data_IF_375492441606
#
_entry.id   IF_375492441606
#
_cell.length_a   1.000
_cell.length_b   1.000
_cell.length_c   1.000
_cell.angle_alpha   90.00
_cell.angle_beta   90.00
_cell.angle_gamma   90.00
#
_symmetry.space_group_name_H-M   'P 1'
#
loop_
_entity.id
_entity.type
_entity.pdbx_description
1 polymer ?
#
# COMPACT_ATOMS: atom_id res chain seq x y z
N UNK A 1 40.10 9.43 -16.59
CA UNK A 1 39.45 10.26 -14.95
C UNK A 1 38.05 10.42 -15.13
N UNK A 2 37.23 9.36 -14.49
CA UNK A 2 35.87 9.45 -14.42
C UNK A 2 35.58 10.00 -12.95
N UNK A 3 34.85 11.19 -13.37
CA UNK A 3 33.96 11.53 -12.12
C UNK A 3 32.98 11.27 -11.48
N UNK A 4 33.42 10.60 -10.44
CA UNK A 4 32.36 9.81 -9.34
C UNK A 4 31.51 10.67 -9.00
N UNK A 5 30.21 10.34 -9.29
CA UNK A 5 28.95 11.22 -9.09
C UNK A 5 28.84 10.68 -8.02
N UNK A 6 28.96 11.06 -6.55
CA UNK A 6 28.24 10.92 -5.72
C UNK A 6 26.63 11.28 -5.33
N UNK A 7 26.11 10.32 -5.31
CA UNK A 7 24.14 10.85 -5.17
C UNK A 7 23.95 11.83 -4.50
N UNK A 8 23.12 12.99 -4.90
CA UNK A 8 22.72 14.05 -4.03
C UNK A 8 22.30 13.72 -2.62
N UNK A 9 21.73 12.70 -2.70
CA UNK A 9 21.40 11.63 -1.19
C UNK A 9 22.10 11.79 -0.42
N UNK A 10 23.34 11.04 -0.81
CA UNK A 10 24.83 11.42 0.35
C UNK A 10 25.36 12.89 0.20
N UNK A 11 25.13 13.59 -0.11
CA UNK A 11 25.00 15.40 -0.34
C UNK A 11 24.53 15.81 1.33
N UNK A 12 23.14 15.66 0.72
CA UNK A 12 21.87 16.10 1.33
C UNK A 12 22.16 15.24 2.99
N UNK A 13 22.08 14.20 3.12
CA UNK A 13 22.31 13.42 4.11
C UNK A 13 23.65 13.37 5.16
N UNK A 14 24.70 13.90 4.32
CA UNK A 14 25.77 14.27 4.78
C UNK A 14 25.39 15.96 5.31
N UNK A 15 24.97 16.66 4.66
CA UNK A 15 24.58 18.10 4.73
C UNK A 15 23.27 17.66 6.45
N UNK A 16 22.41 16.81 5.85
CA UNK A 16 21.59 16.54 7.34
C UNK A 16 22.19 16.06 8.68
N UNK A 17 23.22 15.36 8.34
CA UNK A 17 24.21 14.81 9.54
C UNK A 17 24.44 15.85 10.24
N UNK A 18 25.29 16.95 9.81
CA UNK A 18 25.92 17.80 10.47
C UNK A 18 24.79 18.71 11.38
N UNK A 19 23.06 18.35 10.88
CA UNK A 19 21.91 19.21 11.64
C UNK A 19 21.86 18.57 12.55
N UNK A 20 21.52 16.89 12.52
CA UNK A 20 21.11 16.01 13.33
C UNK A 20 21.91 15.78 14.79
N UNK A 21 23.72 15.07 14.32
CA UNK A 21 24.34 15.49 15.38
C UNK A 21 24.32 16.67 16.42
N UNK A 22 23.94 18.15 16.15
CA UNK A 22 23.82 18.95 17.10
C UNK A 22 22.63 18.69 17.51
N UNK A 23 21.54 17.75 17.28
CA UNK A 23 20.51 17.15 17.94
C UNK A 23 20.55 16.63 19.06
N UNK A 24 21.55 15.21 18.96
CA UNK A 24 21.79 14.48 19.62
C UNK A 24 22.96 14.54 21.11
N UNK A 25 23.54 15.74 20.56
CA UNK A 25 24.46 16.22 21.87
C UNK A 25 23.42 17.25 22.66
N UNK A 26 22.33 17.64 22.80
CA UNK A 26 21.09 18.13 23.33
C UNK A 26 20.45 16.93 23.83
N UNK A 27 20.44 15.34 23.82
CA UNK A 27 19.48 14.55 24.45
C UNK A 27 20.55 13.38 25.47
N UNK A 28 21.62 13.64 25.72
CA UNK A 28 22.74 13.33 26.65
C UNK A 28 23.26 13.93 27.56
N UNK A 29 23.25 15.55 27.49
CA UNK A 29 23.94 16.06 28.43
C UNK A 29 23.45 17.69 28.56
N UNK A 30 23.02 17.86 29.97
CA UNK A 30 23.19 18.87 30.22
C UNK A 30 21.29 19.88 30.44
N UNK A 31 20.43 18.70 31.30
CA UNK A 31 19.49 19.51 31.85
C UNK A 31 19.43 20.50 33.01
N UNK A 32 20.78 20.65 33.32
CA UNK A 32 21.24 20.96 34.52
C UNK A 32 21.87 22.86 34.91
N UNK A 33 22.21 23.18 32.94
CA UNK A 33 22.94 24.41 32.98
C UNK A 33 22.06 25.33 33.11
N UNK A 34 20.59 25.49 32.69
CA UNK A 34 19.52 26.51 32.14
C UNK A 34 18.66 26.95 33.51
N UNK A 35 19.33 26.70 35.04
CA UNK A 35 18.10 26.90 35.99
C UNK A 35 19.40 28.25 36.78
N UNK A 36 19.96 29.08 35.87
CA UNK A 36 20.63 29.91 36.76
C UNK A 36 21.08 31.04 35.36
N UNK A 37 19.80 31.58 34.85
CA UNK A 37 19.78 33.16 34.72
C UNK A 37 18.16 33.80 34.55
N UNK A 38 17.45 33.49 35.41
CA UNK A 38 15.62 34.54 35.29
C UNK A 38 15.97 35.49 35.25
N UNK A 39 15.98 36.16 33.76
CA UNK A 39 15.45 37.50 33.09
C UNK A 39 14.12 36.80 32.93
N UNK A 40 13.29 37.34 33.21
CA UNK A 40 11.47 37.10 32.75
C UNK A 40 11.78 37.25 30.87
N UNK A 41 11.68 35.90 30.37
CA UNK A 41 11.38 35.81 28.79
C UNK A 41 9.93 36.27 29.37
N UNK A 42 9.33 37.13 28.53
CA UNK A 42 7.86 36.78 28.18
C UNK A 42 7.37 36.01 27.18
N UNK A 43 6.09 35.13 27.92
CA UNK A 43 5.56 34.05 27.31
C UNK A 43 4.83 34.54 25.92
N UNK A 44 5.19 35.20 25.11
CA UNK A 44 4.95 35.89 23.87
C UNK A 44 5.53 35.05 22.62
N UNK A 45 6.09 34.49 22.77
CA UNK A 45 7.03 34.11 21.40
C UNK A 45 6.68 32.64 20.77
N UNK A 46 5.87 31.94 21.08
CA UNK A 46 5.45 30.44 21.03
C UNK A 46 4.86 30.07 20.02
N UNK A 47 4.13 31.21 18.89
CA UNK A 47 3.50 31.12 18.26
C UNK A 47 3.73 31.97 16.61
N UNK A 48 4.84 31.43 16.14
CA UNK A 48 5.62 32.14 14.89
C UNK A 48 4.85 31.41 13.73
N UNK A 49 4.13 32.13 13.02
CA UNK A 49 3.88 32.00 11.59
C UNK A 49 4.92 31.27 10.50
N UNK A 50 5.12 30.24 9.98
CA UNK A 50 6.05 30.28 8.54
C UNK A 50 6.15 31.72 7.95
N UNK A 51 5.13 32.35 7.48
CA UNK A 51 5.43 33.84 7.28
C UNK A 51 6.27 34.36 7.76
N UNK A 52 6.19 34.45 9.22
CA UNK A 52 7.15 35.40 9.81
C UNK A 52 8.58 35.24 9.69
N UNK A 53 8.79 34.18 9.45
CA UNK A 53 10.40 33.41 9.32
C UNK A 53 11.47 34.46 8.17
N UNK A 54 10.14 35.08 7.05
CA UNK A 54 11.18 36.06 6.27
C UNK A 54 11.65 36.94 7.07
N UNK A 55 10.89 37.56 7.65
CA UNK A 55 11.20 38.66 8.68
C UNK A 55 11.99 38.74 9.67
N UNK A 56 11.85 37.10 10.26
CA UNK A 56 12.44 36.94 11.57
C UNK A 56 14.43 37.12 11.20
N UNK A 57 14.97 37.65 12.13
CA UNK A 57 16.65 37.74 12.49
C UNK A 57 16.94 36.27 13.41
N UNK A 58 17.83 35.63 13.23
CA UNK A 58 18.33 35.28 14.20
C UNK A 58 19.34 35.79 15.07
N UNK A 59 19.63 35.49 16.44
CA UNK A 59 20.53 35.76 17.44
C UNK A 59 22.14 35.42 17.34
N UNK A 60 21.89 34.34 16.77
CA UNK A 60 23.22 33.34 16.66
C UNK A 60 23.01 32.48 15.72
N UNK A 61 24.15 31.98 15.00
CA UNK A 61 23.28 30.31 13.63
C UNK A 61 23.70 29.26 15.40
N UNK A 62 22.71 28.32 14.53
CA UNK A 62 22.12 27.08 14.83
C UNK A 62 20.90 27.77 15.96
N UNK A 63 20.66 28.68 16.26
CA UNK A 63 19.20 29.11 17.00
C UNK A 63 18.26 27.63 16.64
N UNK A 64 17.16 27.50 17.28
CA UNK A 64 16.15 26.57 17.21
C UNK A 64 14.62 27.85 17.61
N UNK A 65 14.41 27.37 16.57
CA UNK A 65 12.56 28.19 16.52
C UNK A 65 11.47 27.40 16.63
N UNK A 66 10.27 27.32 16.97
CA UNK A 66 9.39 26.62 17.45
C UNK A 66 8.37 26.81 16.07
N UNK A 67 7.75 26.35 15.26
CA UNK A 67 6.78 27.39 14.40
C UNK A 67 5.40 26.49 14.25
N UNK A 68 4.56 27.31 14.38
CA UNK A 68 3.26 26.81 15.20
C UNK A 68 2.48 27.40 13.50
N UNK A 69 1.44 26.21 12.76
CA UNK A 69 1.00 26.74 11.34
C UNK A 69 1.66 26.77 10.12
N UNK A 70 1.39 25.87 9.51
CA UNK A 70 1.94 25.71 8.18
C UNK A 70 0.59 26.74 7.21
N UNK A 71 -0.43 26.94 7.27
CA UNK A 71 -1.56 27.18 6.65
C UNK A 71 -1.29 28.60 7.16
N UNK A 72 -1.27 29.57 5.85
CA UNK A 72 -1.29 30.98 5.91
C UNK A 72 -2.44 31.49 5.78
N UNK A 73 -3.26 30.92 5.61
CA UNK A 73 -5.41 31.38 5.65
C UNK A 73 -6.63 30.69 6.47
N UNK A 74 -5.88 29.65 7.55
CA UNK A 74 -7.06 29.36 8.49
C UNK A 74 -6.48 29.37 9.95
N UNK A 75 -7.31 29.97 10.33
CA UNK A 75 -7.18 30.73 12.39
C UNK A 75 -7.31 28.65 12.46
N UNK A 76 -6.88 28.21 12.40
CA UNK A 76 -6.88 26.92 13.14
C UNK A 76 -5.71 26.20 14.00
N UNK A 77 -6.02 26.69 14.86
CA UNK A 77 -5.07 26.02 15.92
C UNK A 77 -4.64 24.71 15.83
N UNK A 78 -4.10 23.99 14.78
CA UNK A 78 -4.31 22.85 14.81
C UNK A 78 -2.75 22.31 14.82
N UNK A 79 -2.25 21.19 15.49
CA UNK A 79 -1.23 21.11 16.35
C UNK A 79 0.18 20.51 15.89
N UNK A 80 0.52 21.16 14.44
CA UNK A 80 1.64 21.10 13.55
C UNK A 80 2.27 21.67 13.97
N UNK A 81 3.58 21.52 15.09
CA UNK A 81 4.54 22.25 15.44
C UNK A 81 5.78 21.40 14.66
N UNK A 82 6.54 22.61 14.02
CA UNK A 82 7.41 21.99 12.89
C UNK A 82 8.44 23.26 13.84
N UNK A 83 9.66 22.89 14.20
CA UNK A 83 11.13 23.29 14.62
C UNK A 83 12.34 23.85 13.34
N UNK A 84 12.09 24.92 13.17
CA UNK A 84 13.81 25.67 12.49
C UNK A 84 14.72 26.01 13.18
N UNK A 85 15.92 25.46 12.19
CA UNK A 85 17.12 25.73 13.10
C UNK A 85 17.46 27.00 11.41
N UNK A 86 18.68 28.34 12.81
CA UNK A 86 18.67 28.96 11.59
C UNK A 86 20.34 28.79 10.63
N UNK A 87 20.73 28.69 9.73
CA UNK A 87 21.61 28.18 9.09
C UNK A 87 22.55 29.61 8.87
N UNK A 88 24.23 29.78 8.32
CA UNK A 88 24.66 30.95 7.51
C UNK A 88 23.88 31.23 6.20
N UNK A 89 23.81 32.53 6.44
CA UNK A 89 23.31 32.92 4.51
C UNK A 89 24.33 32.22 3.77
N UNK A 90 23.67 32.14 2.66
CA UNK A 90 23.87 31.17 1.51
C UNK A 90 24.99 30.02 1.83
N UNK A 91 24.46 29.53 2.65
CA UNK A 91 24.20 27.70 3.08
C UNK A 91 23.84 27.17 2.34
N UNK A 92 22.57 27.00 1.65
CA UNK A 92 21.56 26.65 0.96
C UNK A 92 20.75 27.48 0.27
N UNK A 93 20.42 27.26 -1.11
CA UNK A 93 19.46 27.82 -1.89
C UNK A 93 17.75 27.53 -1.17
N UNK A 94 17.39 28.83 -0.43
CA UNK A 94 15.89 28.75 -0.02
C UNK A 94 15.26 27.51 -0.85
N UNK A 95 14.33 27.32 -0.33
CA UNK A 95 13.06 26.51 -1.63
C UNK A 95 11.67 26.37 -0.93
N UNK A 96 11.62 27.61 -0.34
CA UNK A 96 9.90 27.88 0.69
C UNK A 96 9.79 26.69 1.50
N UNK A 97 10.22 25.70 1.51
CA UNK A 97 9.30 24.67 2.12
C UNK A 97 10.28 23.87 3.36
N UNK A 98 11.67 23.67 2.60
CA UNK A 98 12.33 22.69 4.13
C UNK A 98 13.60 24.25 4.45
N UNK A 99 14.08 24.60 3.25
CA UNK A 99 14.57 25.76 3.53
C UNK A 99 14.07 27.26 3.49
N UNK A 100 13.89 28.17 4.27
CA UNK A 100 13.32 29.61 4.25
C UNK A 100 14.19 30.50 4.64
N UNK A 101 13.79 31.49 3.57
CA UNK A 101 15.35 32.92 3.47
C UNK A 101 14.42 33.97 5.33
N UNK A 102 15.29 33.84 5.94
CA UNK A 102 15.17 34.39 7.07
C UNK A 102 15.90 35.92 6.77
N UNK A 103 15.77 37.59 7.40
CA UNK A 103 16.28 38.64 7.46
C UNK A 103 17.73 38.70 7.44
N UNK A 104 18.82 37.68 8.00
CA UNK A 104 20.10 37.26 8.55
C UNK A 104 20.27 35.99 8.11
N UNK A 105 19.46 34.82 7.96
CA UNK A 105 19.92 33.65 8.04
C UNK A 105 18.90 32.52 7.05
N UNK A 106 19.35 31.83 6.98
CA UNK A 106 18.25 30.41 6.47
C UNK A 106 17.38 29.92 7.28
N UNK A 107 16.86 29.38 7.54
CA UNK A 107 16.06 28.82 8.40
C UNK A 107 15.89 27.52 8.05
N UNK A 108 16.05 26.03 7.98
CA UNK A 108 16.25 24.65 7.90
C UNK A 108 15.39 24.69 8.33
N UNK A 109 14.46 23.49 8.24
CA UNK A 109 13.30 22.63 8.70
C UNK A 109 13.86 21.34 9.57
N UNK A 110 13.40 20.97 10.98
CA UNK A 110 14.24 20.14 11.42
C UNK A 110 13.20 18.72 11.54
N UNK A 111 13.96 18.23 10.51
CA UNK A 111 12.79 16.58 10.64
C UNK A 111 13.75 15.28 10.29
N UNK A 112 13.06 14.00 10.89
CA UNK A 112 13.78 12.77 10.70
C UNK A 112 13.56 12.37 9.78
N UNK A 113 14.47 12.38 8.00
CA UNK A 113 14.31 11.66 7.11
C UNK A 113 12.60 11.41 6.48
N UNK A 114 11.43 11.88 7.01
CA UNK A 114 10.54 11.88 6.43
C UNK A 114 9.88 13.47 6.11
N UNK A 115 9.52 13.35 4.61
CA UNK A 115 8.81 14.77 4.14
C UNK A 115 7.21 14.92 4.65
N UNK A 116 6.65 15.72 5.44
CA UNK A 116 5.46 15.67 5.47
C UNK A 116 4.96 16.12 4.67
N UNK A 117 3.62 15.43 3.76
CA UNK A 117 2.94 16.36 2.88
C UNK A 117 2.46 17.83 3.21
N UNK A 118 1.93 17.73 4.37
CA UNK A 118 1.30 19.12 4.97
C UNK A 118 2.02 20.06 4.78
N UNK A 119 3.41 20.22 4.35
CA UNK A 119 4.45 20.81 4.50
C UNK A 119 4.18 21.66 2.88
N UNK A 120 3.73 21.14 2.19
CA UNK A 120 3.35 21.41 0.86
C UNK A 120 2.49 21.42 0.20
N UNK A 121 1.02 21.87 1.29
CA UNK A 121 0.19 22.89 1.12
C UNK A 121 -1.17 21.47 1.18
N UNK A 122 -0.96 20.35 1.43
CA UNK A 122 -2.32 19.45 1.73
C UNK A 122 -2.70 19.58 3.15
N UNK A 123 -3.90 19.36 3.10
CA UNK A 123 -4.89 19.84 4.52
C UNK A 123 -4.90 18.72 5.41
N UNK A 124 -5.57 17.84 4.47
CA UNK A 124 -6.24 16.62 4.73
C UNK A 124 -7.76 16.25 5.49
N UNK A 125 -8.97 17.49 5.46
CA UNK A 125 -9.91 17.41 6.42
C UNK A 125 -10.79 16.87 5.24
N UNK A 126 -11.01 16.10 4.61
CA UNK A 126 -11.87 15.32 3.53
C UNK A 126 -12.53 16.26 2.67
N UNK A 127 -12.29 17.41 2.21
CA UNK A 127 -12.80 18.23 1.50
C UNK A 127 -12.13 19.17 0.89
N UNK A 128 -11.23 19.12 1.03
CA UNK A 128 -10.05 20.28 0.11
C UNK A 128 -9.38 19.11 -1.10
N UNK A 129 -9.24 19.72 -2.39
CA UNK A 129 -8.60 18.83 -3.17
C UNK A 129 -6.71 19.25 -2.97
N UNK A 130 -6.30 18.36 -2.60
CA UNK A 130 -5.07 18.10 -2.42
C UNK A 130 -3.91 17.38 -3.03
N UNK A 131 -4.58 17.29 -4.48
CA UNK A 131 -4.03 16.65 -5.52
C UNK A 131 -2.64 17.45 -5.89
N UNK A 132 -2.43 18.72 -5.62
CA UNK A 132 -1.66 19.61 -6.14
C UNK A 132 -0.05 20.01 -5.44
N UNK A 133 -0.89 19.86 -4.36
CA UNK A 133 0.09 19.41 -2.80
C UNK A 133 0.94 18.48 -2.82
N UNK A 134 -0.10 16.97 -3.00
CA UNK A 134 0.66 16.18 -2.77
C UNK A 134 1.69 15.81 -4.15
N UNK A 135 1.01 16.18 -5.46
CA UNK A 135 1.98 16.36 -6.51
C UNK A 135 3.40 17.07 -5.89
N UNK A 136 3.29 18.12 -5.74
CA UNK A 136 4.70 18.93 -5.79
C UNK A 136 5.15 18.24 -4.47
N UNK A 137 4.48 17.55 -3.59
CA UNK A 137 5.49 16.56 -2.48
C UNK A 137 5.99 15.58 -2.72
N UNK A 138 5.50 15.06 -3.51
CA UNK A 138 6.09 14.08 -4.45
C UNK A 138 7.08 13.69 -5.19
N UNK A 139 7.13 15.08 -6.07
CA UNK A 139 8.16 15.65 -7.27
C UNK A 139 9.19 15.77 -6.50
N UNK A 140 9.06 16.76 -5.45
CA UNK A 140 10.28 16.77 -4.18
C UNK A 140 10.78 15.72 -3.39
N UNK A 141 9.96 14.49 -3.15
CA UNK A 141 10.49 13.16 -2.39
C UNK A 141 11.67 12.86 -3.50
N UNK A 142 10.92 13.10 -4.51
CA UNK A 142 11.69 12.29 -5.64
C UNK A 142 12.85 12.68 -5.96
N UNK A 143 12.42 14.08 -5.99
CA UNK A 143 14.53 15.01 -6.42
C UNK A 143 15.60 14.85 -5.34
N UNK A 144 15.20 14.45 -3.77
CA UNK A 144 16.07 14.25 -3.14
C UNK A 144 16.16 13.30 -2.39
N UNK A 145 15.06 12.06 -3.15
CA UNK A 145 15.43 10.64 -2.59
C UNK A 145 14.94 10.24 -1.04
N UNK A 146 13.92 11.22 -0.69
CA UNK A 146 13.41 11.06 0.53
C UNK A 146 11.57 10.28 0.39
N UNK A 147 11.67 9.54 1.56
CA UNK A 147 10.25 9.10 1.90
C UNK A 147 9.33 10.40 2.14
N UNK A 148 7.78 9.50 1.73
CA UNK A 148 7.22 10.47 1.80
C UNK A 148 5.73 10.64 3.10
N UNK A 149 5.71 11.48 4.19
CA UNK A 149 4.90 10.93 4.52
C UNK A 149 2.91 11.13 4.93
N UNK A 150 2.07 10.82 5.35
CA UNK A 150 1.09 11.13 5.55
C UNK A 150 0.58 10.96 6.50
N UNK A 151 0.33 11.82 7.84
CA UNK A 151 -0.44 11.98 9.24
C UNK A 151 -1.11 11.66 9.11
N UNK A 152 -1.51 11.12 10.75
CA UNK A 152 -2.48 10.10 11.33
C UNK A 152 -4.09 10.80 11.69
N UNK A 153 -4.75 10.21 10.82
CA UNK A 153 -6.12 10.56 10.79
C UNK A 153 -6.97 11.41 9.92
N UNK A 154 -5.91 11.30 9.22
CA UNK A 154 -5.88 12.78 7.82
C UNK A 154 -6.88 12.05 6.69
N UNK A 155 -7.74 12.84 5.63
CA UNK A 155 -8.29 12.14 4.42
C UNK A 155 -7.92 13.56 3.68
N UNK A 156 -7.32 12.87 2.87
CA UNK A 156 -6.48 13.76 1.26
C UNK A 156 -7.75 13.53 -0.16
N UNK A 157 -8.78 15.00 -0.12
CA UNK A 157 -9.18 14.45 -1.65
C UNK A 157 -8.22 14.86 -2.73
N UNK A 158 -7.89 13.58 -3.40
CA UNK A 158 -7.78 13.62 -4.47
C UNK A 158 -7.77 13.53 -6.05
N UNK A 159 -7.67 14.02 -7.18
CA UNK A 159 -8.06 14.04 -8.71
C UNK A 159 -7.40 13.62 -9.54
N UNK A 160 -6.34 12.87 -9.47
CA UNK A 160 -5.02 12.90 -10.19
C UNK A 160 -4.09 11.43 -10.31
N UNK A 161 -3.55 11.22 -11.33
CA UNK A 161 -2.99 10.07 -11.10
C UNK A 161 -1.83 10.48 -11.03
N UNK A 162 -0.72 9.48 -9.62
CA UNK A 162 0.47 9.78 -9.38
C UNK A 162 1.37 8.70 -9.69
N UNK A 163 2.58 8.63 -9.68
CA UNK A 163 3.93 8.30 -10.02
C UNK A 163 4.88 7.54 -8.96
N UNK A 164 5.04 6.68 -8.09
CA UNK A 164 5.80 6.54 -7.71
C UNK A 164 7.27 5.76 -7.64
N UNK A 165 8.32 6.20 -8.37
CA UNK A 165 9.08 5.64 -8.56
C UNK A 165 10.35 5.25 -7.34
N UNK A 166 10.01 3.67 -7.08
CA UNK A 166 10.38 3.38 -5.62
C UNK A 166 12.41 3.19 -5.56
N UNK A 167 12.54 3.64 -6.50
CA UNK A 167 13.96 4.23 -6.52
C UNK A 167 14.62 5.22 -5.75
N UNK A 168 13.68 5.84 -5.97
CA UNK A 168 13.91 7.50 -5.25
C UNK A 168 12.79 7.33 -4.00
N UNK A 169 11.71 7.12 -3.76
CA UNK A 169 10.67 8.00 -2.68
C UNK A 169 10.09 6.45 -1.83
N UNK A 170 9.05 6.78 -1.16
CA UNK A 170 7.93 5.68 -0.73
C UNK A 170 7.08 6.55 0.17
N UNK A 171 6.01 6.13 0.04
CA UNK A 171 5.01 6.79 0.74
C UNK A 171 4.77 5.91 1.83
N UNK A 172 4.52 6.73 3.14
CA UNK A 172 3.82 6.17 4.31
C UNK A 172 2.85 6.76 4.85
N UNK A 173 1.85 6.16 5.22
CA UNK A 173 0.84 6.77 5.99
C UNK A 173 1.04 6.33 7.81
N UNK A 174 0.74 7.36 8.71
CA UNK A 174 0.27 7.25 9.86
C UNK A 174 -1.12 6.43 10.12
N UNK A 175 -1.59 6.38 11.41
CA UNK A 175 -3.26 5.22 11.37
C UNK A 175 -3.97 6.13 10.43
N UNK A 176 -5.00 5.58 9.86
CA UNK A 176 -6.48 6.24 8.98
C UNK A 176 -5.32 7.46 8.00
N UNK A 177 -4.67 7.32 7.70
CA UNK A 177 -4.32 8.23 6.45
C UNK A 177 -5.36 7.43 5.60
N UNK A 178 -6.62 8.37 4.74
CA UNK A 178 -6.61 8.02 3.08
C UNK A 178 -6.55 9.24 2.37
N UNK A 179 -6.11 8.55 1.20
CA UNK A 179 -5.96 9.17 0.02
C UNK A 179 -7.81 8.60 -0.44
N UNK A 180 -8.34 9.50 -0.92
CA UNK A 180 -10.00 9.78 -1.25
C UNK A 180 -9.45 10.34 -2.86
N UNK A 181 -10.00 9.33 -3.70
CA UNK A 181 -10.33 9.79 -5.46
C UNK A 181 -12.07 10.30 -4.84
N UNK A 182 -12.37 11.66 -5.02
CA UNK A 182 -13.56 12.13 -5.88
C UNK A 182 -14.11 11.86 -6.80
N UNK A 183 -13.65 11.56 -8.11
CA UNK A 183 -13.36 11.45 -9.43
C UNK A 183 -12.58 10.12 -9.57
N UNK A 184 -13.35 9.63 -10.84
CA UNK A 184 -12.36 8.56 -11.22
C UNK A 184 -11.17 8.95 -12.24
N UNK A 185 -9.97 8.67 -11.96
CA UNK A 185 -8.92 8.90 -12.71
C UNK A 185 -8.56 8.05 -14.07
N UNK A 186 -8.20 8.69 -15.40
CA UNK A 186 -8.43 8.18 -16.46
C UNK A 186 -7.49 6.76 -16.91
N UNK A 187 -6.58 6.38 -15.97
CA UNK A 187 -6.32 4.83 -16.11
C UNK A 187 -5.85 4.29 -14.85
N UNK A 188 -4.99 5.11 -14.29
CA UNK A 188 -5.00 4.61 -12.70
C UNK A 188 -4.42 5.36 -11.75
N UNK A 189 -5.07 5.17 -10.23
CA UNK A 189 -4.72 6.14 -9.09
C UNK A 189 -2.80 6.26 -9.21
N UNK A 190 -2.46 5.53 -8.63
CA UNK A 190 -0.98 5.05 -8.29
C UNK A 190 -0.33 4.30 -9.55
N UNK A 191 0.77 4.70 -9.96
CA UNK A 191 1.60 3.92 -10.73
C UNK A 191 2.58 3.57 -9.99
N UNK A 192 3.30 2.41 -9.41
CA UNK A 192 4.45 1.95 -8.83
C UNK A 192 5.75 1.63 -9.64
N UNK A 193 6.61 1.63 -10.06
CA UNK A 193 7.65 1.70 -10.52
C UNK A 193 9.39 1.64 -10.26
N UNK A 194 10.24 1.24 -10.51
CA UNK A 194 11.57 1.56 -10.64
C UNK A 194 12.60 2.07 -11.99
N UNK A 195 12.66 2.93 -11.50
CA UNK A 195 13.77 4.53 -12.47
C UNK A 195 14.92 3.09 -12.34
N UNK A 196 15.65 2.69 -11.72
CA UNK A 196 16.66 2.09 -11.68
C UNK A 196 16.74 0.39 -12.05
N UNK A 197 17.68 -0.06 -12.76
CA UNK A 197 17.07 -1.66 -13.13
C UNK A 197 18.19 -2.58 -12.04
N UNK A 198 17.02 -3.36 -12.14
CA UNK A 198 17.02 -4.33 -10.84
C UNK A 198 18.10 -5.05 -10.86
N UNK A 199 18.94 -5.11 -11.81
CA UNK A 199 20.09 -5.84 -11.86
C UNK A 199 21.67 -5.20 -11.37
N UNK A 200 21.45 -3.99 -10.95
CA UNK A 200 22.49 -3.23 -10.40
C UNK A 200 22.79 -3.71 -8.78
N UNK A 201 23.87 -4.05 -8.62
CA UNK A 201 23.98 -4.14 -7.16
C UNK A 201 23.64 -3.10 -5.92
N UNK A 202 23.07 -1.50 -6.40
CA UNK A 202 22.71 -0.67 -4.95
C UNK A 202 21.56 -0.70 -5.30
N UNK A 203 20.49 -1.75 -5.82
CA UNK A 203 18.99 -1.80 -5.26
C UNK A 203 18.75 -1.95 -3.83
N UNK A 204 17.58 -1.25 -3.67
CA UNK A 204 17.03 -1.32 -2.45
C UNK A 204 16.02 -2.92 -2.77
N UNK A 205 16.98 -4.33 -2.24
CA UNK A 205 16.27 -5.08 -1.85
C UNK A 205 15.13 -5.20 -0.48
N UNK A 206 13.94 -5.10 -0.90
CA UNK A 206 13.04 -5.30 0.09
C UNK A 206 12.30 -3.81 0.30
N UNK A 207 12.79 -2.73 -0.13
CA UNK A 207 12.74 -1.33 0.12
C UNK A 207 10.78 -1.56 0.42
N UNK A 208 10.50 -0.82 1.76
CA UNK A 208 9.25 -0.42 1.74
C UNK A 208 8.46 0.68 0.78
N UNK A 209 7.54 0.20 -0.14
CA UNK A 209 7.24 1.44 -1.28
C UNK A 209 6.15 2.09 -0.43
N UNK A 210 4.94 1.21 -0.03
CA UNK A 210 3.33 1.95 0.39
C UNK A 210 3.62 1.03 1.91
N UNK A 211 2.90 2.03 3.07
CA UNK A 211 2.63 1.52 3.98
C UNK A 211 1.62 1.96 4.59
N UNK A 212 0.49 1.67 5.18
CA UNK A 212 -0.69 2.07 6.24
C UNK A 212 -1.15 3.13 5.82
N UNK A 213 -1.70 2.71 4.42
CA UNK A 213 -2.74 3.80 3.40
C UNK A 213 -3.87 3.18 3.19
N UNK A 214 -4.98 3.77 3.10
CA UNK A 214 -5.82 3.38 2.22
C UNK A 214 -5.83 4.40 0.95
N UNK A 215 -6.50 3.58 -0.40
CA UNK A 215 -7.21 4.21 -1.60
C UNK A 215 -8.19 3.83 -1.55
N UNK A 216 -8.61 5.14 -1.30
CA UNK A 216 -10.59 5.00 -1.42
C UNK A 216 -10.48 5.29 -2.86
N UNK A 217 -11.59 4.57 -3.97
CA UNK A 217 -12.41 4.90 -4.56
C UNK A 217 -13.56 5.37 -4.35
N UNK A 218 -14.59 5.22 -5.48
CA UNK A 218 -15.90 5.55 -5.44
C UNK A 218 -16.70 4.73 -4.76
N UNK A 219 -16.20 3.52 -4.08
CA UNK A 219 -16.20 3.12 -3.01
C UNK A 219 -17.83 1.91 -3.95
N UNK A 220 -18.66 1.12 -2.85
CA UNK A 220 -19.56 -0.28 -3.27
C UNK A 220 -20.64 0.09 -4.36
N UNK A 221 -21.33 1.15 -4.37
CA UNK A 221 -22.17 1.47 -4.94
C UNK A 221 -21.77 2.29 -6.40
N UNK A 222 -20.70 2.98 -6.36
CA UNK A 222 -20.21 3.58 -7.19
C UNK A 222 -18.57 2.72 -7.56
N UNK A 223 -18.09 1.87 -7.98
CA UNK A 223 -16.64 1.66 -8.56
C UNK A 223 -15.91 2.45 -9.75
N UNK A 224 -14.80 3.11 -9.59
CA UNK A 224 -14.54 3.59 -10.50
C UNK A 224 -14.07 2.14 -11.64
N UNK A 225 -14.53 2.87 -13.17
CA UNK A 225 -13.93 2.14 -13.89
C UNK A 225 -12.24 2.34 -14.29
N UNK A 226 -11.54 2.24 -13.43
CA UNK A 226 -10.22 2.47 -13.31
C UNK A 226 -9.55 1.72 -11.93
N UNK A 227 -7.95 1.62 -12.18
CA UNK A 227 -6.88 0.87 -11.54
C UNK A 227 -6.92 1.98 -10.53
N UNK A 228 -6.63 0.91 -9.53
CA UNK A 228 -6.36 1.67 -8.05
C UNK A 228 -4.75 2.12 -8.03
N UNK A 229 -4.05 0.62 -7.87
CA UNK A 229 -2.65 0.79 -7.70
C UNK A 229 -1.94 0.15 -9.21
N UNK A 230 -1.53 0.68 -10.26
CA UNK A 230 -0.63 0.01 -11.36
C UNK A 230 0.83 -0.39 -10.85
N UNK A 231 1.34 -1.51 -10.91
CA UNK A 231 2.81 -2.22 -10.49
C UNK A 231 3.29 -2.44 -12.00
N UNK A 232 4.58 -1.55 -11.67
CA UNK A 232 5.42 -1.81 -13.43
C UNK A 232 4.90 -1.51 -14.71
N UNK A 233 5.23 -1.67 -15.78
CA UNK A 233 4.77 -1.30 -17.45
C UNK A 233 5.91 -0.43 -18.07
N UNK A 234 5.96 -0.14 -19.28
CA UNK A 234 6.46 -0.31 -20.14
C UNK A 234 8.13 -0.57 -20.31
N UNK A 235 9.01 -0.38 -20.56
CA UNK A 235 10.64 -0.79 -20.27
C UNK A 235 11.12 -0.35 -18.51
N UNK A 236 10.31 -0.22 -17.57
CA UNK A 236 10.33 0.07 -15.97
C UNK A 236 10.15 -0.73 -15.27
N UNK A 237 10.82 -1.40 -14.40
CA UNK A 237 10.44 -2.82 -13.62
C UNK A 237 9.73 -2.34 -12.64
N UNK A 238 8.74 -3.13 -11.83
CA UNK A 238 8.39 -2.75 -10.27
C UNK A 238 9.02 -4.21 -9.23
N UNK A 239 9.58 -4.33 -8.81
CA UNK A 239 10.23 -5.40 -8.25
C UNK A 239 10.84 -5.72 -7.15
N UNK A 240 11.26 -6.25 -6.46
CA UNK A 240 12.06 -6.40 -5.34
C UNK A 240 11.57 -5.32 -4.01
N UNK A 241 10.30 -5.06 -3.96
CA UNK A 241 9.79 -4.17 -3.11
C UNK A 241 8.74 -4.95 -2.12
N UNK A 242 8.10 -4.00 -0.89
CA UNK A 242 6.79 -4.71 -0.54
C UNK A 242 6.03 -3.02 -0.23
N UNK A 243 4.43 -3.93 -0.06
CA UNK A 243 3.42 -3.00 0.48
C UNK A 243 3.20 -3.61 1.26
N UNK A 244 2.79 -2.93 2.65
CA UNK A 244 2.30 -3.34 4.19
C UNK A 244 1.53 -2.70 4.44
N UNK A 245 0.13 -3.34 5.23
CA UNK A 245 -0.89 -2.44 5.78
C UNK A 245 -1.40 -1.48 5.09
N UNK A 246 -2.04 -1.77 3.64
CA UNK A 246 -2.52 -0.78 2.83
C UNK A 246 -3.73 -1.43 2.98
N UNK A 247 -4.79 -0.86 2.47
CA UNK A 247 -6.23 -0.68 2.35
C UNK A 247 -7.02 -0.20 0.74
N UNK A 248 -7.10 -0.99 -0.02
CA UNK A 248 -7.80 -0.84 -1.37
C UNK A 248 -9.01 -1.05 -1.90
N UNK A 249 -9.69 -0.42 -2.09
CA UNK A 249 -11.70 -0.23 -2.10
C UNK A 249 -11.93 0.69 -3.16
N UNK A 250 -12.95 0.12 -3.42
CA UNK A 250 -13.61 0.87 -4.64
C UNK A 250 -13.35 1.33 -6.36
N UNK A 251 -12.61 0.36 -6.46
CA UNK A 251 -12.36 0.29 -7.81
C UNK A 251 -12.58 -0.79 -8.53
N UNK A 252 -12.48 -0.96 -9.82
CA UNK A 252 -12.87 -1.83 -10.65
C UNK A 252 -11.69 -2.49 -10.27
N UNK A 253 -10.27 -2.19 -10.70
CA UNK A 253 -8.48 -3.21 -10.26
C UNK A 253 -8.45 -2.38 -9.07
N UNK A 254 -8.19 -3.25 -7.97
CA UNK A 254 -7.43 -2.79 -6.56
C UNK A 254 -5.85 -2.95 -6.75
N UNK A 255 -5.49 -4.05 -7.84
CA UNK A 255 -3.79 -4.40 -8.19
C UNK A 255 -3.76 -4.65 -9.25
N UNK A 256 -3.25 -3.80 -10.20
CA UNK A 256 -3.03 -4.35 -11.83
C UNK A 256 -1.53 -4.96 -11.86
N UNK A 257 -0.72 -5.83 -11.91
CA UNK A 257 0.68 -6.23 -12.41
C UNK A 257 1.04 -6.43 -13.36
N UNK A 258 1.56 -5.65 -14.33
CA UNK A 258 1.72 -5.31 -15.42
C UNK A 258 2.68 -6.12 -16.05
N UNK A 259 3.77 -5.26 -17.40
CA UNK A 259 5.02 -6.09 -17.68
C UNK A 259 5.99 -5.62 -16.38
N UNK A 260 6.91 -6.52 -16.50
CA UNK A 260 8.14 -6.25 -15.75
C UNK A 260 7.91 -6.27 -13.92
N UNK A 261 6.81 -7.15 -13.67
CA UNK A 261 6.38 -6.64 -12.36
C UNK A 261 6.60 -8.40 -11.97
N UNK A 262 7.68 -8.27 -10.93
CA UNK A 262 8.33 -9.54 -10.44
C UNK A 262 8.74 -9.37 -8.57
N UNK A 263 9.01 -10.85 -8.10
CA UNK A 263 9.32 -10.51 -6.78
C UNK A 263 9.01 -9.35 -5.57
N UNK A 264 7.24 -8.99 -6.08
CA UNK A 264 6.51 -7.79 -4.65
C UNK A 264 5.85 -8.82 -3.41
N UNK A 265 6.28 -8.26 -2.75
CA UNK A 265 5.51 -8.50 -1.37
C UNK A 265 4.94 -7.75 -1.04
N UNK A 266 3.46 -8.77 -0.34
CA UNK A 266 2.04 -7.75 -0.32
C UNK A 266 2.12 -8.22 1.40
N UNK A 267 1.60 -7.51 2.29
CA UNK A 267 1.65 -7.57 3.87
C UNK A 267 0.52 -7.26 4.56
N UNK A 268 -0.10 -7.96 5.26
CA UNK A 268 -1.13 -7.04 6.02
C UNK A 268 -2.14 -6.20 5.67
N UNK A 269 -2.82 -6.56 4.49
CA UNK A 269 -3.22 -5.96 3.52
C UNK A 269 -4.83 -6.53 3.49
N UNK A 270 -5.70 -4.82 2.53
CA UNK A 270 -6.97 -5.20 2.82
C UNK A 270 -7.45 -4.85 1.09
N UNK A 271 -7.86 -5.58 0.60
CA UNK A 271 -8.52 -5.43 -0.88
C UNK A 271 -10.32 -5.89 -0.82
N UNK A 272 -10.86 -4.55 -1.07
CA UNK A 272 -11.94 -4.90 -0.66
C UNK A 272 -13.16 -4.29 -2.53
N UNK A 273 -14.25 -5.17 -2.84
CA UNK A 273 -14.89 -4.42 -3.90
C UNK A 273 -14.22 -4.25 -5.01
N UNK A 274 -13.18 -4.66 -5.81
CA UNK A 274 -12.45 -4.54 -6.77
C UNK A 274 -11.87 -5.57 -7.12
N UNK A 275 -10.56 -5.87 -8.16
CA UNK A 275 -10.25 -7.12 -8.87
C UNK A 275 -8.59 -7.23 -8.66
N UNK A 276 -8.14 -8.03 -8.44
CA UNK A 276 -6.88 -8.07 -8.44
C UNK A 276 -6.41 -8.63 -10.30
N UNK A 277 -5.55 -8.11 -10.80
CA UNK A 277 -5.69 -8.97 -12.27
C UNK A 277 -4.33 -8.35 -12.47
N UNK A 278 -3.44 -9.87 -13.18
CA UNK A 278 -2.41 -9.28 -13.76
C UNK A 278 -2.50 -9.33 -15.63
N UNK A 279 -1.68 -8.94 -16.00
CA UNK A 279 -1.84 -8.69 -17.42
C UNK A 279 -1.72 -9.66 -18.40
N UNK A 280 -2.45 -10.49 -19.17
CA UNK A 280 -2.37 -11.44 -20.03
C UNK A 280 -1.28 -11.05 -20.67
N UNK A 281 -0.41 -12.52 -20.84
CA UNK A 281 0.94 -12.35 -21.70
C UNK A 281 1.68 -11.30 -21.22
N UNK A 282 1.47 -10.87 -20.16
CA UNK A 282 2.95 -10.01 -19.57
C UNK A 282 3.98 -10.46 -19.28
N UNK A 283 4.88 -9.59 -20.12
CA UNK A 283 6.40 -9.69 -20.16
C UNK A 283 7.21 -9.92 -18.89
N UNK A 284 8.31 -10.89 -18.62
CA UNK A 284 9.10 -10.83 -17.64
C UNK A 284 7.88 -10.39 -15.86
N UNK A 285 6.96 -11.06 -15.74
CA UNK A 285 5.59 -10.66 -14.58
C UNK A 285 5.45 -11.99 -14.02
N UNK A 286 4.99 -11.76 -12.92
CA UNK A 286 4.32 -12.92 -11.94
C UNK A 286 5.47 -13.91 -11.57
N UNK A 287 6.67 -13.51 -11.53
CA UNK A 287 7.89 -14.77 -10.54
C UNK A 287 7.36 -14.04 -9.41
N UNK A 288 7.69 -15.16 -8.25
CA UNK A 288 7.45 -15.27 -6.85
C UNK A 288 6.72 -13.86 -6.15
N UNK A 289 5.68 -13.47 -6.48
CA UNK A 289 4.82 -12.89 -6.18
C UNK A 289 4.01 -13.21 -4.78
N UNK A 290 4.23 -12.38 -3.29
CA UNK A 290 3.67 -13.00 -2.17
C UNK A 290 2.81 -12.14 -1.81
N UNK A 291 1.61 -13.09 -1.64
CA UNK A 291 0.42 -12.11 -0.50
C UNK A 291 0.70 -13.08 1.08
N UNK A 292 1.11 -12.42 2.23
CA UNK A 292 1.04 -12.51 3.06
C UNK A 292 -0.14 -11.89 4.56
N UNK A 293 -0.61 -12.77 5.36
CA UNK A 293 -2.11 -12.40 5.77
C UNK A 293 -2.74 -11.33 5.16
N UNK A 294 -2.99 -11.35 4.55
CA UNK A 294 -4.46 -10.29 3.44
C UNK A 294 -5.53 -11.05 3.36
N UNK A 295 -6.17 -10.00 3.47
CA UNK A 295 -7.75 -10.18 2.98
C UNK A 295 -8.46 -9.64 1.64
N UNK A 296 -9.25 -10.84 1.04
CA UNK A 296 -9.72 -10.18 -0.11
C UNK A 296 -10.98 -10.44 0.03
N UNK A 297 -11.91 -9.60 0.02
CA UNK A 297 -13.30 -9.51 0.53
C UNK A 297 -14.40 -8.73 -0.04
N UNK A 298 -15.48 -9.44 -0.19
CA UNK A 298 -16.80 -8.46 -0.88
C UNK A 298 -16.74 -7.68 -2.46
N UNK A 299 -15.61 -8.88 -2.81
CA UNK A 299 -15.33 -8.45 -4.13
C UNK A 299 -16.42 -9.25 -5.06
N UNK A 300 -16.74 -8.11 -5.77
CA UNK A 300 -18.13 -7.99 -7.35
C UNK A 300 -17.20 -8.70 -8.56
N UNK A 301 -15.61 -8.91 -8.55
CA UNK A 301 -14.93 -9.35 -9.23
C UNK A 301 -14.33 -10.56 -9.09
N UNK A 302 -13.28 -11.02 -9.95
CA UNK A 302 -12.29 -12.18 -9.13
C UNK A 302 -10.90 -11.23 -9.48
N UNK A 303 -10.18 -12.52 -8.48
CA UNK A 303 -8.84 -12.20 -9.41
C UNK A 303 -8.16 -13.36 -10.10
N UNK A 304 -7.37 -12.69 -11.51
CA UNK A 304 -7.34 -13.37 -12.70
C UNK A 304 -5.74 -13.23 -12.71
N UNK A 305 -5.08 -14.55 -12.42
CA UNK A 305 -3.83 -14.38 -12.44
C UNK A 305 -3.42 -15.60 -14.11
N UNK A 306 -1.89 -15.03 -14.80
CA UNK A 306 -1.96 -15.10 -16.28
C UNK A 306 -0.70 -15.64 -16.62
N UNK A 307 0.45 -15.29 -15.75
CA UNK A 307 1.45 -16.18 -15.41
C UNK A 307 2.03 -15.93 -13.95
N UNK A 308 3.21 -16.58 -14.27
CA UNK A 308 4.07 -16.71 -12.67
C UNK A 308 3.85 -17.60 -11.37
N UNK A 309 4.63 -17.41 -10.51
CA UNK A 309 4.10 -17.94 -9.14
C UNK A 309 4.14 -17.29 -8.31
N UNK A 310 2.66 -17.30 -7.63
CA UNK A 310 1.73 -16.49 -6.69
C UNK A 310 1.60 -17.26 -5.25
N UNK A 311 2.11 -16.69 -4.26
CA UNK A 311 1.68 -17.32 -3.23
C UNK A 311 1.18 -16.59 -1.91
N UNK A 312 0.02 -17.34 -1.58
CA UNK A 312 -1.12 -16.75 -0.49
C UNK A 312 -0.59 -17.51 0.72
N UNK A 313 -0.35 -16.96 1.61
CA UNK A 313 0.16 -16.95 2.56
C UNK A 313 -0.76 -16.65 4.05
N UNK A 314 -1.45 -17.06 4.95
CA UNK A 314 -2.21 -16.96 5.70
C UNK A 314 -3.25 -15.82 5.63
N UNK A 315 -3.73 -16.00 4.10
CA UNK A 315 -4.89 -14.81 3.36
C UNK A 315 -6.20 -15.49 3.78
N UNK A 316 -7.21 -14.46 3.92
CA UNK A 316 -8.34 -14.92 3.84
C UNK A 316 -9.07 -14.50 2.66
N UNK A 317 -9.96 -15.38 2.06
CA UNK A 317 -10.72 -15.29 0.68
C UNK A 317 -12.00 -15.11 1.12
N UNK A 318 -12.86 -14.50 1.62
CA UNK A 318 -14.10 -14.00 1.02
C UNK A 318 -14.93 -13.84 0.48
N UNK A 319 -16.11 -14.20 -0.26
CA UNK A 319 -16.55 -13.83 -1.29
C UNK A 319 -16.48 -13.95 -2.51
N UNK A 320 -15.11 -14.74 -2.68
CA UNK A 320 -14.16 -14.20 -4.24
C UNK A 320 -13.60 -15.26 -4.61
N UNK A 321 -13.58 -15.46 -5.84
CA UNK A 321 -12.59 -16.21 -7.07
C UNK A 321 -11.73 -15.75 -7.22
N UNK A 322 -10.67 -16.70 -7.06
CA UNK A 322 -9.16 -16.87 -8.10
C UNK A 322 -9.53 -17.46 -9.32
N UNK A 323 -9.40 -17.06 -10.54
CA UNK A 323 -9.12 -17.90 -11.35
C UNK A 323 -7.75 -17.45 -11.96
N UNK A 324 -7.72 -18.83 -12.65
CA UNK A 324 -6.11 -19.42 -13.16
C UNK A 324 -5.95 -19.62 -14.32
N UNK A 325 -4.94 -18.42 -15.16
CA UNK A 325 -4.93 -18.57 -16.63
C UNK A 325 -3.53 -18.75 -17.03
N UNK A 326 -3.67 -19.12 -18.30
CA UNK A 326 -1.90 -18.90 -18.83
C UNK A 326 -1.39 -20.45 -18.63
N UNK A 327 -0.35 -19.79 -18.18
CA UNK A 327 0.75 -20.70 -17.25
C UNK A 327 1.32 -20.74 -15.71
N UNK A 328 0.36 -19.28 -15.11
CA UNK A 328 0.22 -19.06 -13.74
C UNK A 328 -0.06 -20.51 -12.78
N UNK A 329 1.10 -20.04 -11.81
CA UNK A 329 0.76 -21.57 -10.53
C UNK A 329 0.31 -20.70 -9.50
N UNK A 330 -0.56 -20.86 -8.55
CA UNK A 330 -0.98 -20.27 -7.28
C UNK A 330 -1.19 -21.63 -6.38
N UNK A 331 0.00 -21.14 -4.90
CA UNK A 331 -0.14 -21.47 -3.74
C UNK A 331 -0.73 -21.15 -3.04
N UNK A 332 -1.90 -21.50 -2.22
CA UNK A 332 -2.32 -20.98 -0.91
C UNK A 332 -2.45 -21.85 0.04
N UNK A 333 -1.25 -21.39 1.31
CA UNK A 333 -1.65 -22.23 1.99
C UNK A 333 -1.70 -21.65 3.59
N UNK A 334 -1.96 -22.38 4.16
CA UNK A 334 -2.77 -21.78 6.04
C UNK A 334 -3.47 -21.13 5.61
N UNK A 335 -4.70 -20.34 4.85
CA UNK A 335 -5.45 -19.90 4.38
C UNK A 335 -6.94 -20.27 4.57
N UNK A 336 -7.65 -19.12 4.51
CA UNK A 336 -8.89 -19.16 5.13
C UNK A 336 -10.01 -18.49 3.66
N UNK A 337 -10.96 -19.77 3.57
CA UNK A 337 -11.81 -19.40 2.22
C UNK A 337 -13.01 -19.25 2.68
N UNK A 338 -13.76 -18.44 2.84
CA UNK A 338 -15.29 -17.83 3.30
C UNK A 338 -16.05 -17.86 2.30
N UNK A 339 -17.70 -18.17 2.20
CA UNK A 339 -18.50 -18.12 1.41
C UNK A 339 -18.06 -17.60 -0.52
N UNK A 340 -17.15 -18.59 -1.00
CA UNK A 340 -16.75 -18.55 -2.04
C UNK A 340 -17.76 -18.15 -3.27
N UNK A 341 -18.32 -17.28 -4.18
CA UNK A 341 -18.45 -16.83 -5.09
C UNK A 341 -20.01 -16.48 -5.08
N UNK A 342 -20.22 -16.07 -3.72
CA UNK A 342 -21.97 -15.77 -3.28
C UNK A 342 -22.98 -14.90 -4.50
N UNK A 343 -22.09 -14.33 -5.02
CA UNK A 343 -22.56 -13.34 -6.17
C UNK A 343 -23.22 -14.70 -7.26
N UNK A 344 -24.53 -14.38 -7.82
CA UNK A 344 -24.96 -15.14 -8.55
C UNK A 344 -25.05 -16.88 -8.59
N UNK A 345 -25.06 -17.14 -7.50
CA UNK A 345 -24.91 -18.58 -7.16
C UNK A 345 -23.83 -19.16 -7.67
N UNK A 346 -22.65 -18.73 -7.75
CA UNK A 346 -21.24 -19.27 -7.88
C UNK A 346 -20.86 -19.49 -6.67
N UNK A 347 -19.94 -20.36 -6.73
CA UNK A 347 -19.14 -20.73 -5.82
C UNK A 347 -17.57 -21.47 -5.66
N UNK A 348 -17.20 -20.88 -7.04
CA UNK A 348 -15.45 -21.29 -7.51
C UNK A 348 -14.96 -20.20 -6.26
N UNK A 349 -14.23 -21.18 -5.61
CA UNK A 349 -12.87 -20.27 -4.92
C UNK A 349 -11.93 -20.12 -5.56
N UNK A 350 -11.07 -21.33 -6.11
CA UNK A 350 -9.96 -21.34 -7.45
C UNK A 350 -10.60 -22.21 -8.29
N UNK A 351 -10.67 -21.34 -9.52
CA UNK A 351 -10.56 -22.17 -10.75
C UNK A 351 -9.76 -22.05 -11.80
N UNK A 352 -9.34 -23.38 -12.46
CA UNK A 352 -7.89 -23.38 -13.10
C UNK A 352 -8.79 -23.53 -15.14
N UNK A 353 -8.47 -23.03 -15.31
CA UNK A 353 -8.90 -22.52 -17.00
C UNK A 353 -8.03 -22.70 -17.77
N UNK A 354 -6.67 -22.95 -17.76
CA UNK A 354 -5.86 -23.23 -18.89
C UNK A 354 -4.91 -24.17 -18.58
N UNK A 355 -5.00 -25.01 -19.71
CA UNK A 355 -3.87 -26.02 -19.83
C UNK A 355 -2.21 -26.68 -18.94
N UNK A 356 -1.52 -25.52 -18.85
CA UNK A 356 -0.63 -24.97 -18.14
C UNK A 356 -0.67 -24.37 -16.80
N UNK A 357 -1.93 -24.23 -16.61
CA UNK A 357 -2.30 -23.51 -14.96
C UNK A 357 -2.05 -24.75 -14.32
N UNK A 358 -1.74 -24.23 -12.72
CA UNK A 358 -2.16 -24.83 -11.89
C UNK A 358 -2.51 -24.10 -10.22
N UNK A 359 -3.18 -25.34 -9.47
CA UNK A 359 -3.24 -24.44 -8.24
C UNK A 359 -2.74 -25.65 -7.00
N UNK A 360 -2.00 -25.22 -6.30
CA UNK A 360 -2.36 -25.86 -4.48
C UNK A 360 -3.13 -25.26 -3.76
N UNK A 361 -3.66 -25.88 -2.47
CA UNK A 361 -4.22 -25.28 -1.79
C UNK A 361 -4.06 -26.20 -0.60
N UNK A 362 -3.27 -26.09 0.48
CA UNK A 362 -2.71 -26.63 1.24
C UNK A 362 -3.22 -26.28 3.21
N UNK A 363 -3.38 -27.14 3.79
CA UNK A 363 -3.31 -26.54 5.29
C UNK A 363 -4.69 -25.26 5.60
N UNK A 364 -5.47 -25.74 4.98
CA UNK A 364 -6.40 -24.28 4.63
C UNK A 364 -7.91 -24.88 4.92
N UNK A 365 -8.37 -23.43 5.61
CA UNK A 365 -10.04 -23.92 5.91
C UNK A 365 -10.97 -23.55 5.27
N UNK A 366 -11.98 -24.16 4.54
CA UNK A 366 -12.74 -23.48 4.12
C UNK A 366 -14.18 -23.06 4.85
N UNK A 367 -15.20 -22.37 4.69
CA UNK A 367 -16.12 -22.11 5.88
C UNK A 367 -17.45 -21.43 4.88
N UNK A 368 -17.93 -22.40 4.85
CA UNK A 368 -19.64 -21.62 4.65
C UNK A 368 -20.59 -21.50 5.56
N UNK A 369 -20.51 -19.91 5.77
CA UNK A 369 -21.41 -19.89 6.45
C UNK A 369 -23.09 -19.41 6.10
N UNK A 370 -23.49 -19.66 5.21
CA UNK A 370 -24.48 -19.41 4.61
C UNK A 370 -24.67 -20.56 3.32
N UNK A 371 -25.45 -21.77 3.60
CA UNK A 371 -25.96 -22.51 2.38
C UNK A 371 -26.74 -22.01 1.52
N UNK A 372 -26.53 -21.91 0.15
CA UNK A 372 -27.31 -21.54 -0.81
C UNK A 372 -28.35 -22.32 -1.00
N UNK A 373 -29.87 -22.23 -1.28
CA UNK A 373 -30.58 -23.43 -1.13
C UNK A 373 -30.43 -24.31 -2.66
N UNK A 374 -29.20 -24.32 -3.79
CA UNK A 374 -28.99 -24.68 -4.45
C UNK A 374 -27.68 -24.82 -4.90
N UNK A 375 -26.48 -25.44 -4.40
CA UNK A 375 -25.09 -25.15 -4.75
C UNK A 375 -25.09 -25.76 -6.26
N UNK A 376 -24.63 -25.52 -7.65
CA UNK A 376 -24.81 -25.48 -8.84
C UNK A 376 -23.64 -25.86 -9.51
N UNK A 377 -22.59 -25.38 -8.45
CA UNK A 377 -21.21 -24.81 -8.97
C UNK A 377 -20.34 -25.17 -7.83
N UNK A 378 -18.85 -26.08 -8.11
CA UNK A 378 -18.22 -26.61 -7.29
C UNK A 378 -16.66 -25.39 -6.96
N UNK A 379 -16.77 -25.40 -5.36
CA UNK A 379 -15.67 -24.92 -4.72
C UNK A 379 -14.45 -24.57 -5.35
N UNK A 380 -13.95 -25.82 -6.51
CA UNK A 380 -12.58 -25.75 -6.68
C UNK A 380 -12.69 -26.17 -8.41
N UNK A 381 -12.52 -25.66 -9.38
CA UNK A 381 -12.75 -25.83 -10.69
C UNK A 381 -11.34 -26.20 -11.70
N UNK A 382 -11.59 -27.07 -12.37
CA UNK A 382 -10.46 -27.44 -13.43
C UNK A 382 -11.16 -27.85 -14.98
N UNK A 383 -10.92 -26.80 -15.41
CA UNK A 383 -11.89 -26.70 -17.10
C UNK A 383 -11.02 -27.79 -17.56
N UNK A 384 -9.91 -27.90 -17.95
CA UNK A 384 -9.23 -28.52 -18.73
C UNK A 384 -9.15 -29.94 -18.72
N UNK A 385 -9.17 -30.96 -19.17
CA UNK A 385 -9.10 -31.87 -19.66
C UNK A 385 -7.29 -32.77 -19.28
N UNK A 386 -6.90 -31.94 -20.43
CA UNK A 386 -5.51 -32.45 -21.12
C UNK A 386 -4.34 -31.55 -20.01
N UNK A 387 -4.94 -31.13 -18.73
CA UNK A 387 -3.85 -30.42 -18.07
C UNK A 387 -2.68 -31.22 -17.43
N UNK A 388 -1.91 -30.37 -17.85
CA UNK A 388 -0.21 -31.33 -17.08
C UNK A 388 0.09 -31.44 -15.09
N UNK A 389 -0.21 -30.33 -14.65
CA UNK A 389 -0.26 -29.78 -13.29
C UNK A 389 -1.65 -30.12 -12.97
N UNK A 390 -2.58 -29.52 -12.73
CA UNK A 390 -3.92 -29.02 -12.43
C UNK A 390 -4.12 -28.87 -11.40
N UNK A 391 -5.11 -29.60 -10.44
CA UNK A 391 -5.41 -28.87 -8.78
C UNK A 391 -4.60 -29.77 -7.42
N UNK A 392 -4.41 -29.85 -6.81
CA UNK A 392 -3.42 -30.02 -5.64
C UNK A 392 -4.54 -29.70 -4.21
N UNK A 393 -5.16 -30.31 -3.61
CA UNK A 393 -5.88 -30.05 -2.41
C UNK A 393 -5.16 -30.87 -1.15
N UNK A 394 -4.41 -30.48 0.00
CA UNK A 394 -4.00 -31.60 0.95
C UNK A 394 -4.67 -30.20 2.23
N UNK A 395 -4.83 -31.36 3.20
CA UNK A 395 -4.97 -30.99 4.50
C UNK A 395 -6.14 -29.54 4.37
N UNK A 396 -7.53 -29.94 3.85
CA UNK A 396 -8.68 -28.95 3.98
C UNK A 396 -9.17 -29.11 4.91
N UNK A 397 -9.73 -28.32 5.85
CA UNK A 397 -11.17 -28.23 6.81
C UNK A 397 -12.02 -27.86 6.37
N UNK A 398 -13.37 -28.52 5.83
CA UNK A 398 -14.50 -27.75 5.21
C UNK A 398 -15.17 -28.01 6.98
N UNK A 399 -15.75 -26.53 7.45
CA UNK A 399 -16.52 -26.08 8.63
C UNK A 399 -17.68 -25.58 7.70
N UNK A 400 -18.98 -26.02 8.27
CA UNK A 400 -20.75 -25.26 7.88
C UNK A 400 -20.81 -24.77 9.33
N UNK A 401 -20.78 -23.53 9.16
CA UNK A 401 -21.06 -22.33 10.26
C UNK A 401 -22.31 -23.14 11.17
N UNK A 402 -22.99 -23.20 12.89
CA UNK A 402 -23.62 -23.64 13.24
C UNK A 402 -24.95 -22.63 13.14
N UNK A 403 -25.04 -21.98 12.59
CA UNK A 403 -26.27 -20.74 12.03
C UNK A 403 -27.31 -21.52 10.84
N UNK A 404 -27.03 -22.32 10.48
CA UNK A 404 -27.70 -23.17 9.63
C UNK A 404 -29.34 -23.34 10.07
N UNK A 405 -30.00 -22.69 8.96
CA UNK A 405 -31.53 -22.71 9.00
C UNK A 405 -31.94 -24.03 8.58
N UNK A 406 -32.12 -25.12 9.44
CA UNK A 406 -32.65 -26.89 9.62
C UNK A 406 -33.89 -26.40 8.29
N UNK A 407 -34.84 -25.36 8.28
CA UNK A 407 -35.90 -25.32 7.37
C UNK A 407 -35.54 -25.33 5.84
N UNK A 408 -33.81 -25.06 5.43
CA UNK A 408 -34.05 -24.61 4.51
C UNK A 408 -33.43 -26.22 3.56
N UNK A 409 -34.84 -27.05 3.55
CA UNK A 409 -34.60 -28.11 3.04
C UNK A 409 -34.40 -28.96 2.08
N UNK A 410 -33.67 -27.84 1.04
CA UNK A 410 -32.82 -28.31 -0.12
C UNK A 410 -31.18 -28.39 -0.05
N UNK A 411 -30.25 -27.73 1.32
CA UNK A 411 -29.08 -28.16 1.01
C UNK A 411 -28.86 -29.82 1.08
N UNK A 412 -27.87 -29.97 0.09
CA UNK A 412 -27.81 -31.21 -0.98
C UNK A 412 -26.59 -31.74 -0.94
N UNK A 413 -25.29 -30.60 0.00
CA UNK A 413 -24.29 -31.07 -0.10
C UNK A 413 -23.44 -29.66 -0.28
N UNK A 414 -21.87 -30.32 -0.39
CA UNK A 414 -21.03 -29.25 -0.83
C UNK A 414 -20.18 -29.89 -1.78
N UNK A 415 -20.33 -28.85 -3.23
CA UNK A 415 -19.54 -29.67 -4.58
C UNK A 415 -18.19 -29.09 -4.41
N UNK A 416 -17.12 -29.90 -4.11
CA UNK A 416 -16.01 -29.75 -3.98
C UNK A 416 -15.37 -29.38 -5.44
N UNK A 417 -15.17 -30.34 -6.13
CA UNK A 417 -14.74 -30.31 -7.30
C UNK A 417 -15.45 -30.60 -8.62
N UNK A 418 -15.20 -29.80 -9.44
CA UNK A 418 -15.91 -29.60 -10.75
C UNK A 418 -14.90 -29.36 -12.34
N UNK A 419 -15.66 -29.60 -13.59
CA UNK A 419 -15.22 -29.42 -14.48
C UNK A 419 -14.21 -31.33 -14.85
N UNK A 420 -13.28 -31.00 -15.66
CA UNK A 420 -12.44 -32.38 -16.14
C UNK A 420 -11.39 -32.60 -16.19
N UNK A 421 -10.43 -31.30 -16.02
CA UNK A 421 -9.26 -31.88 -15.43
C UNK A 421 -8.38 -32.68 -14.36
N UNK A 422 -7.57 -32.36 -14.01
CA UNK A 422 -6.65 -33.53 -12.90
C UNK A 422 -6.85 -32.94 -11.59
N UNK A 423 -7.29 -33.29 -10.65
CA UNK A 423 -7.29 -33.34 -9.16
C UNK A 423 -6.79 -34.29 -8.43
N UNK A 424 -5.89 -33.72 -7.30
CA UNK A 424 -5.44 -34.68 -6.50
C UNK A 424 -6.05 -33.98 -4.90
N UNK A 425 -6.56 -34.90 -4.40
CA UNK A 425 -6.97 -34.64 -2.72
C UNK A 425 -6.27 -35.31 -1.97
N UNK A 426 -5.90 -34.78 -0.93
CA UNK A 426 -5.94 -36.05 0.10
C UNK A 426 -5.90 -34.99 1.56
N UNK A 427 -6.36 -35.69 2.79
CA UNK A 427 -6.73 -35.56 4.08
C UNK A 427 -7.26 -34.27 4.13
N UNK A 428 -8.48 -34.42 3.67
CA UNK A 428 -9.57 -33.67 3.78
C UNK A 428 -10.78 -33.90 4.81
N UNK A 429 -11.16 -33.08 5.77
CA UNK A 429 -11.85 -33.13 6.88
C UNK A 429 -13.10 -31.96 6.72
N UNK A 430 -14.20 -33.11 6.74
CA UNK A 430 -15.49 -32.67 6.67
C UNK A 430 -16.37 -32.42 8.01
N UNK A 431 -16.69 -31.35 8.47
CA UNK A 431 -17.06 -30.99 9.70
C UNK A 431 -18.45 -30.36 9.26
N UNK A 432 -19.50 -31.49 8.71
CA UNK A 432 -20.79 -30.59 8.24
C UNK A 432 -22.06 -31.45 8.60
N UNK A 433 -22.90 -30.27 9.33
CA UNK A 433 -23.59 -30.68 10.23
C UNK A 433 -25.09 -31.05 9.29
N UNK A 434 -25.53 -32.34 8.98
CA UNK A 434 -26.77 -33.03 8.13
C UNK A 434 -26.74 -32.60 6.26
N UNK A 435 -25.76 -33.08 6.10
CA UNK A 435 -25.71 -33.25 4.75
C UNK A 435 -25.08 -34.09 4.17
N UNK A 436 -25.38 -34.07 2.36
CA UNK A 436 -24.32 -35.83 2.25
C UNK A 436 -23.49 -34.95 1.32
N UNK A 437 -22.12 -35.52 1.32
CA UNK A 437 -21.00 -34.90 0.28
C UNK A 437 -21.00 -36.09 -1.03
N UNK A 438 -20.92 -35.47 -1.90
CA UNK A 438 -20.84 -35.06 -3.18
C UNK A 438 -19.53 -35.21 -3.70
N UNK A 439 -18.62 -36.19 -4.06
CA UNK A 439 -17.56 -36.04 -4.67
C UNK A 439 -17.22 -35.72 -6.14
#
# INVERSE_FOLDING_TARGET
>A
MKKQHTPLRRRFLKKMALITAGCFALKNGEVNAVTENKKSAHSSDFAIFIKDLLSKKTNYIGEVICVTNYNVNKDILESNISLFRSLPPKAITPDDIIYIEGANCIWGRVFDSFLNVEWFGAIGDGVTDDTKSIEKANNYAHKYELPLHFPTGKKYIVNGSFELDVAKTSWHGGDNSILHWSQSPSQFALRVFSSRSTYSHTHVNNKLALSNLTFLGGGIRNLYDAIAISLGGNEESSSLFSLKNINVQGWDINLFFNDNSWRIKIEDSLFLWGRILSKPNAKNSGECMYFSNCMFADNFSTTELYTGDWHYNACSIDNHEVKVFGDACVYFDNGHIENPGRKNNKFVAVGIYSKDASASVTNSRLIMSKTPKLITTPVFYVADENQSLGLYVNNLRCDQNTNFDPSATDAKGIFLVGGNGKVVMDNIFINIVNSSFIA
#
